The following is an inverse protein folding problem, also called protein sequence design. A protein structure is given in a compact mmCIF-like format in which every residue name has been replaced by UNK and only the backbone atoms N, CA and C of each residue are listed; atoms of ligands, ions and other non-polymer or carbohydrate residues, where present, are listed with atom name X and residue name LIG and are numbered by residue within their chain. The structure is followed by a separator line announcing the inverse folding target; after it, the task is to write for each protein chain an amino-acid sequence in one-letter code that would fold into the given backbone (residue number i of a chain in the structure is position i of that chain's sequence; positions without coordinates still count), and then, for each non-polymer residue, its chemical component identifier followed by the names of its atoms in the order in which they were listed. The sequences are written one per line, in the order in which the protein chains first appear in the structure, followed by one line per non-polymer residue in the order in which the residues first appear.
data_IF_634891973987
#
_entry.id   IF_634891973987
#
_cell.length_a   1.000
_cell.length_b   1.000
_cell.length_c   1.000
_cell.angle_alpha   90.00
_cell.angle_beta   90.00
_cell.angle_gamma   90.00
#
_symmetry.space_group_name_H-M   'P 1'
#
loop_
_entity.id
_entity.type
_entity.pdbx_description
1 polymer ?
#
# COMPACT_ATOMS: atom_id res chain seq x y z
N UNK A 1 -59.98 36.47 -7.81
CA UNK A 1 -59.70 35.57 -6.99
C UNK A 1 -58.02 35.24 -7.78
N UNK A 2 -57.17 35.45 -6.39
CA UNK A 2 -55.82 35.59 -6.64
C UNK A 2 -55.08 34.42 -6.22
N UNK A 3 -54.99 32.96 -7.08
CA UNK A 3 -54.87 32.04 -6.20
C UNK A 3 -53.65 31.23 -6.99
N UNK A 4 -53.02 32.13 -8.53
CA UNK A 4 -52.18 31.24 -8.82
C UNK A 4 -50.75 31.28 -8.64
N UNK A 5 -50.19 32.90 -7.83
CA UNK A 5 -48.97 33.51 -7.95
C UNK A 5 -48.37 32.72 -6.94
N UNK A 6 -49.02 32.31 -5.91
CA UNK A 6 -48.27 31.07 -4.15
C UNK A 6 -47.95 30.00 -4.69
N UNK A 7 -48.61 29.27 -5.65
CA UNK A 7 -48.34 27.40 -5.70
C UNK A 7 -46.53 27.88 -6.53
N UNK A 8 -46.50 28.89 -7.20
CA UNK A 8 -45.03 28.65 -8.22
C UNK A 8 -43.88 29.09 -7.07
N UNK A 9 -44.81 30.18 -6.47
CA UNK A 9 -43.06 30.19 -5.08
C UNK A 9 -42.97 29.48 -4.11
N UNK A 10 -43.81 28.75 -3.93
CA UNK A 10 -43.67 27.55 -3.21
C UNK A 10 -43.32 26.18 -3.94
N UNK A 11 -43.10 26.09 -5.03
CA UNK A 11 -42.27 25.46 -5.94
C UNK A 11 -40.74 25.51 -6.09
N UNK A 12 -40.34 26.89 -6.46
CA UNK A 12 -39.08 27.48 -6.21
C UNK A 12 -38.48 27.36 -4.93
N UNK A 13 -39.15 27.95 -3.79
CA UNK A 13 -38.66 27.45 -2.90
C UNK A 13 -38.14 26.06 -2.05
N UNK A 14 -39.02 25.35 -2.20
CA UNK A 14 -38.81 23.77 -2.03
C UNK A 14 -37.64 23.55 -3.06
N UNK A 15 -37.53 24.03 -4.07
CA UNK A 15 -36.28 23.33 -5.28
C UNK A 15 -34.69 24.20 -4.51
N UNK A 16 -35.36 25.18 -4.33
CA UNK A 16 -33.90 26.22 -3.46
C UNK A 16 -33.22 25.38 -1.81
N UNK A 17 -34.83 24.96 -1.57
CA UNK A 17 -34.52 24.10 0.03
C UNK A 17 -33.48 22.80 -0.39
N UNK A 18 -33.80 21.93 -1.06
CA UNK A 18 -33.90 20.63 -1.88
C UNK A 18 -32.35 20.82 -1.93
N UNK A 19 -31.63 22.05 -3.21
CA UNK A 19 -30.17 22.23 -3.71
C UNK A 19 -29.37 22.95 -2.50
N UNK A 20 -29.94 23.50 -1.55
CA UNK A 20 -28.93 23.48 -0.63
C UNK A 20 -28.57 22.60 0.30
N UNK A 21 -29.59 21.64 0.72
CA UNK A 21 -29.48 20.67 1.51
C UNK A 21 -28.47 19.47 1.05
N UNK A 22 -28.51 19.83 -0.47
CA UNK A 22 -27.63 18.89 -1.09
C UNK A 22 -26.35 19.19 -1.20
N UNK A 23 -26.31 20.60 -1.31
CA UNK A 23 -24.95 21.54 -1.55
C UNK A 23 -24.21 21.12 -0.34
N UNK A 24 -25.16 21.41 1.22
CA UNK A 24 -24.49 21.31 2.54
C UNK A 24 -24.08 19.65 2.83
N UNK A 25 -24.63 18.59 2.44
CA UNK A 25 -24.67 17.54 2.39
C UNK A 25 -23.28 16.77 2.04
N UNK A 26 -23.23 17.47 0.37
CA UNK A 26 -21.73 16.98 -0.04
C UNK A 26 -20.65 17.92 0.28
N UNK A 27 -20.86 19.49 0.83
CA UNK A 27 -19.38 20.17 1.52
C UNK A 27 -19.55 18.96 2.68
N UNK A 28 -20.17 18.43 3.73
CA UNK A 28 -20.40 17.83 4.77
C UNK A 28 -19.10 16.25 4.81
N UNK A 29 -19.42 15.86 3.49
CA UNK A 29 -19.33 14.41 3.13
C UNK A 29 -17.56 14.55 2.68
N UNK A 30 -17.42 15.69 2.14
CA UNK A 30 -16.15 16.19 1.14
C UNK A 30 -15.43 16.26 2.28
N UNK A 31 -15.08 17.07 3.55
CA UNK A 31 -15.02 17.57 4.71
C UNK A 31 -14.62 16.16 5.22
N UNK A 32 -15.78 15.36 5.41
CA UNK A 32 -15.39 14.34 6.07
C UNK A 32 -14.14 12.96 5.74
N UNK A 33 -14.37 13.03 4.23
CA UNK A 33 -13.41 12.24 3.53
C UNK A 33 -12.32 12.59 3.48
N UNK A 34 -11.43 14.06 3.53
CA UNK A 34 -10.69 14.21 3.75
C UNK A 34 -10.12 14.06 5.21
N UNK A 35 -10.74 14.95 6.14
CA UNK A 35 -10.45 13.90 7.64
C UNK A 35 -10.43 12.92 7.24
N UNK A 36 -10.63 11.71 6.68
CA UNK A 36 -10.31 10.46 7.65
C UNK A 36 -9.49 9.75 5.99
N UNK A 37 -9.01 10.53 4.92
CA UNK A 37 -7.93 10.23 3.85
C UNK A 37 -6.56 10.66 4.71
N UNK A 38 -6.69 11.77 5.25
CA UNK A 38 -5.59 12.43 6.53
C UNK A 38 -4.99 11.45 7.69
N UNK A 39 -6.22 10.60 7.88
CA UNK A 39 -5.71 10.10 9.06
C UNK A 39 -4.99 8.37 8.80
N UNK A 40 -5.76 7.98 7.23
CA UNK A 40 -5.14 6.60 6.71
C UNK A 40 -3.42 6.98 6.23
N UNK A 41 -3.05 8.01 5.65
CA UNK A 41 -1.93 8.80 5.48
C UNK A 41 -1.31 8.92 6.77
N UNK A 42 -1.44 9.89 7.35
CA UNK A 42 -0.68 9.80 8.87
C UNK A 42 -0.64 8.21 9.19
N UNK A 43 -1.42 7.58 9.54
CA UNK A 43 -0.87 5.60 10.31
C UNK A 43 0.16 5.05 9.20
N UNK A 44 0.47 5.67 8.11
CA UNK A 44 1.09 5.33 6.67
C UNK A 44 2.45 5.89 7.39
N UNK A 45 2.83 6.98 7.43
CA UNK A 45 3.78 8.05 7.90
C UNK A 45 4.52 7.39 8.64
N UNK A 46 3.73 7.08 10.35
CA UNK A 46 3.77 6.55 11.50
C UNK A 46 4.40 5.16 11.18
N UNK A 47 3.61 4.10 10.35
CA UNK A 47 4.12 2.91 10.09
C UNK A 47 5.45 2.93 9.07
N UNK A 48 5.91 3.50 8.40
CA UNK A 48 7.18 3.86 7.96
C UNK A 48 8.40 4.45 8.75
N UNK A 49 7.61 5.42 9.49
CA UNK A 49 8.71 6.18 10.33
C UNK A 49 9.04 5.15 11.53
N UNK A 50 9.13 4.05 11.83
CA UNK A 50 8.94 2.98 12.92
C UNK A 50 8.07 2.53 14.40
N UNK A 51 7.23 3.86 13.75
CA UNK A 51 6.40 4.36 15.24
C UNK A 51 4.62 3.68 15.13
N UNK A 52 5.42 2.14 15.30
CA UNK A 52 4.74 0.76 15.13
C UNK A 52 3.16 1.37 16.29
N UNK A 53 3.43 1.79 17.27
CA UNK A 53 2.21 1.42 18.31
C UNK A 53 1.42 2.94 17.88
N UNK A 54 2.00 3.99 17.35
CA UNK A 54 1.16 4.86 16.90
C UNK A 54 0.46 4.34 15.93
N UNK A 55 1.00 4.10 14.92
CA UNK A 55 0.54 3.68 13.79
C UNK A 55 -0.65 2.91 13.96
N UNK A 56 -0.71 1.84 14.47
CA UNK A 56 -1.65 1.05 14.91
C UNK A 56 -2.74 1.70 15.68
N UNK A 57 -2.78 2.57 16.34
CA UNK A 57 -4.02 3.17 17.43
C UNK A 57 -4.39 4.10 15.87
N UNK A 58 -3.66 4.58 14.99
CA UNK A 58 -4.23 5.67 14.21
C UNK A 58 -5.17 4.52 13.03
N UNK A 59 -4.77 3.47 12.68
CA UNK A 59 -5.39 3.02 11.57
C UNK A 59 -6.79 2.27 11.98
N UNK A 60 -6.37 2.06 13.66
CA UNK A 60 -7.73 2.06 14.30
C UNK A 60 -8.97 3.32 14.68
N UNK A 61 -8.19 4.25 14.91
CA UNK A 61 -9.21 5.52 14.75
C UNK A 61 -9.54 5.72 12.98
N UNK A 62 -9.05 5.70 12.08
CA UNK A 62 -9.52 5.49 10.59
C UNK A 62 -10.32 4.77 10.49
N UNK A 63 -10.38 3.24 11.07
CA UNK A 63 -11.42 2.18 11.01
C UNK A 63 -12.83 2.77 11.51
N UNK A 64 -12.80 3.12 12.98
CA UNK A 64 -13.82 3.96 13.90
C UNK A 64 -14.69 4.63 13.20
N UNK A 65 -13.99 5.42 12.19
CA UNK A 65 -14.49 7.06 11.55
C UNK A 65 -14.83 6.72 9.98
N UNK A 66 -13.98 5.54 9.16
CA UNK A 66 -14.74 5.76 7.56
C UNK A 66 -15.49 4.96 7.40
N UNK A 67 -16.50 4.74 6.56
CA UNK A 67 -17.49 4.71 6.35
C UNK A 67 -17.50 3.77 5.16
N UNK A 68 -16.01 3.70 4.56
CA UNK A 68 -15.48 2.65 3.20
C UNK A 68 -15.18 1.34 3.84
N UNK A 69 -15.96 0.62 3.66
CA UNK A 69 -15.44 -0.77 4.03
C UNK A 69 -14.17 -1.48 2.96
N UNK A 70 -13.88 -0.97 1.96
CA UNK A 70 -12.60 -1.56 1.18
C UNK A 70 -11.43 -0.83 1.84
N UNK A 71 -11.75 0.76 2.06
CA UNK A 71 -10.60 1.12 2.79
C UNK A 71 -10.25 0.94 4.25
N UNK A 72 -11.29 0.47 5.02
CA UNK A 72 -11.51 0.04 5.92
C UNK A 72 -10.57 -1.44 6.81
N UNK A 73 -10.79 -2.07 5.23
CA UNK A 73 -9.89 -3.39 5.46
C UNK A 73 -9.10 -3.72 5.16
N UNK A 74 -8.36 -2.29 4.29
CA UNK A 74 -7.25 -2.17 3.63
C UNK A 74 -6.17 -1.92 5.25
N UNK A 75 -6.86 -1.03 5.66
CA UNK A 75 -6.09 -0.71 7.19
C UNK A 75 -5.73 -1.42 8.43
N UNK A 76 -6.89 -2.23 8.00
CA UNK A 76 -7.26 -3.68 8.84
C UNK A 76 -6.16 -4.32 8.18
N UNK A 77 -5.86 -4.76 7.25
CA UNK A 77 -4.73 -5.38 7.06
C UNK A 77 -3.14 -4.41 6.84
N UNK A 78 -2.97 -3.50 6.90
CA UNK A 78 -1.84 -2.83 6.93
C UNK A 78 -1.48 -2.97 8.89
N UNK A 79 -2.62 -2.84 9.47
CA UNK A 79 -2.31 -3.18 11.34
C UNK A 79 -2.31 -4.30 11.17
N UNK A 80 -2.80 -5.92 10.80
CA UNK A 80 -2.27 -6.47 10.75
C UNK A 80 -0.83 -6.97 10.97
N UNK A 81 -0.31 -6.76 9.26
CA UNK A 81 1.57 -6.66 9.14
C UNK A 81 2.16 -6.14 9.82
N UNK A 82 1.94 -4.85 10.72
CA UNK A 82 2.98 -3.97 11.90
C UNK A 82 2.63 -5.24 12.93
N UNK A 83 1.54 -5.33 13.71
CA UNK A 83 1.40 -6.85 14.50
C UNK A 83 1.93 -7.95 13.96
N UNK A 84 1.96 -8.49 13.25
CA UNK A 84 3.17 -9.56 12.99
C UNK A 84 4.29 -9.48 12.95
N UNK A 85 4.99 -8.20 12.20
CA UNK A 85 6.64 -8.02 12.28
C UNK A 85 6.83 -7.45 14.02
N UNK A 86 6.21 -7.01 14.72
CA UNK A 86 5.63 -7.06 16.27
C UNK A 86 5.56 -8.02 16.80
N UNK A 87 5.54 -9.38 16.45
CA UNK A 87 5.52 -11.03 16.96
C UNK A 87 3.74 -10.96 17.81
N UNK A 88 3.08 -9.78 17.79
CA UNK A 88 2.02 -9.09 18.88
C UNK A 88 0.75 -10.83 18.30
N UNK A 89 0.50 -11.90 18.84
CA UNK A 89 0.11 -12.74 18.53
C UNK A 89 -1.63 -12.76 18.17
N UNK A 90 -2.26 -11.27 18.79
CA UNK A 90 -3.76 -11.09 18.30
C UNK A 90 -3.83 -10.61 16.68
N UNK A 91 -2.62 -11.00 15.71
CA UNK A 91 -2.63 -10.45 14.52
C UNK A 91 -2.79 -11.38 13.91
N UNK A 92 -3.32 -12.90 14.14
CA UNK A 92 -3.88 -13.99 13.55
C UNK A 92 -5.41 -13.78 13.89
N UNK A 93 -6.16 -13.50 14.61
CA UNK A 93 -7.15 -13.39 14.92
C UNK A 93 -8.17 -11.94 14.10
N UNK A 94 -7.25 -10.94 13.55
CA UNK A 94 -7.56 -9.93 12.97
C UNK A 94 -7.15 -10.16 11.56
N UNK A 95 -6.59 -11.19 10.87
CA UNK A 95 -6.31 -11.86 10.34
C UNK A 95 -7.39 -12.90 9.56
N UNK A 96 -8.47 -13.78 10.35
CA UNK A 96 -8.87 -14.47 10.04
C UNK A 96 -10.19 -13.44 10.00
N UNK A 97 -10.77 -11.91 10.40
CA UNK A 97 -11.85 -11.17 10.28
C UNK A 97 -11.17 -10.41 9.45
N UNK A 98 -10.11 -9.87 8.99
CA UNK A 98 -10.12 -9.44 7.32
C UNK A 98 -10.42 -10.43 6.21
N UNK A 99 -9.89 -11.63 6.58
CA UNK A 99 -10.47 -12.42 5.67
C UNK A 99 -11.67 -12.95 4.94
N UNK A 100 -12.85 -12.90 6.34
CA UNK A 100 -14.15 -12.66 5.84
C UNK A 100 -14.71 -11.47 5.22
N UNK A 101 -14.08 -10.39 5.39
CA UNK A 101 -14.44 -8.62 4.97
C UNK A 101 -13.65 -8.82 3.37
N UNK A 102 -12.85 -9.66 3.24
CA UNK A 102 -11.96 -9.97 1.66
C UNK A 102 -13.24 -10.51 1.03
N UNK A 103 -13.33 -11.40 1.35
CA UNK A 103 -14.46 -12.54 0.71
C UNK A 103 -15.86 -11.63 0.83
N UNK A 104 -16.13 -10.78 1.59
CA UNK A 104 -17.45 -10.22 1.47
C UNK A 104 -17.47 -9.28 0.17
N UNK A 105 -16.29 -8.17 -0.24
CA UNK A 105 -15.84 -7.07 -0.62
C UNK A 105 -15.70 -7.77 -2.13
N UNK A 106 -15.31 -9.10 -2.64
CA UNK A 106 -15.42 -9.60 -3.74
C UNK A 106 -16.57 -9.41 -4.20
N UNK A 107 -17.91 -9.68 -3.80
CA UNK A 107 -19.25 -9.41 -4.62
C UNK A 107 -19.35 -8.35 -5.25
N UNK A 108 -18.73 -7.30 -4.98
CA UNK A 108 -19.31 -5.68 -5.34
C UNK A 108 -18.03 -5.19 -5.69
N UNK A 109 -16.97 -5.59 -5.46
CA UNK A 109 -15.67 -4.99 -5.86
C UNK A 109 -14.38 -5.85 -6.41
N UNK A 110 -15.15 -7.37 -7.23
CA UNK A 110 -14.17 -7.43 -8.08
C UNK A 110 -13.65 -7.28 -9.79
N UNK A 111 -14.17 -6.11 -9.97
CA UNK A 111 -13.68 -5.27 -10.85
C UNK A 111 -13.14 -3.77 -10.89
N UNK A 112 -13.27 -3.73 -9.07
CA UNK A 112 -12.36 -2.54 -9.15
C UNK A 112 -10.96 -2.92 -8.67
N UNK A 113 -10.11 -2.56 -9.17
CA UNK A 113 -8.66 -2.56 -9.38
C UNK A 113 -7.85 -2.38 -7.78
N UNK A 114 -8.23 -1.40 -6.96
CA UNK A 114 -7.63 -1.27 -5.40
C UNK A 114 -8.54 -2.47 -4.78
N UNK A 115 -9.41 -3.44 -4.79
CA UNK A 115 -9.94 -4.41 -4.06
C UNK A 115 -8.98 -5.10 -4.60
N UNK A 116 -8.31 -5.61 -5.77
CA UNK A 116 -7.16 -6.76 -5.93
C UNK A 116 -5.68 -6.05 -5.21
N UNK A 117 -5.67 -5.04 -4.84
CA UNK A 117 -4.71 -4.78 -3.91
C UNK A 117 -4.71 -4.52 -2.24
N UNK A 118 -5.75 -4.88 -2.30
CA UNK A 118 -6.08 -5.40 -0.84
C UNK A 118 -6.48 -6.64 -0.76
N UNK A 119 -6.92 -7.80 -1.76
CA UNK A 119 -6.44 -9.17 -1.72
C UNK A 119 -5.09 -9.48 -1.86
N UNK A 120 -4.13 -8.69 -2.45
CA UNK A 120 -2.65 -8.88 -2.35
C UNK A 120 -2.08 -8.61 -1.09
N UNK A 121 -2.52 -7.82 -0.48
CA UNK A 121 -1.69 -7.80 1.16
C UNK A 121 -2.37 -8.69 1.83
N UNK A 122 -3.49 -9.21 1.61
CA UNK A 122 -4.22 -10.23 2.54
C UNK A 122 -3.19 -11.28 1.93
N UNK A 123 -3.56 -11.52 0.61
CA UNK A 123 -2.55 -13.16 0.19
C UNK A 123 -0.66 -12.66 0.48
N UNK A 124 0.08 -11.75 1.07
CA UNK A 124 0.87 -11.47 1.10
C UNK A 124 0.88 -11.89 2.78
N UNK A 125 0.26 -11.36 3.79
CA UNK A 125 -0.03 -11.73 5.01
C UNK A 125 -0.38 -13.30 5.53
N UNK A 126 -0.66 -13.88 4.80
CA UNK A 126 -0.91 -15.32 5.36
C UNK A 126 -0.02 -16.27 4.45
N UNK A 127 0.95 -15.51 3.40
CA UNK A 127 1.99 -16.17 2.84
C UNK A 127 1.35 -16.83 2.06
N UNK A 128 0.56 -16.50 1.03
CA UNK A 128 -0.22 -17.35 -0.29
C UNK A 128 0.64 -16.47 -1.46
N UNK A 129 1.79 -16.49 -1.68
CA UNK A 129 2.31 -15.96 -3.14
C UNK A 129 1.77 -16.14 -4.74
N UNK A 130 1.07 -17.15 -4.62
CA UNK A 130 0.63 -17.66 -6.02
C UNK A 130 -1.11 -16.73 -5.88
N UNK A 131 -1.44 -16.71 -5.08
CA UNK A 131 -2.85 -15.84 -4.61
C UNK A 131 -2.31 -13.88 -4.90
N UNK A 132 -1.22 -13.84 -4.23
CA UNK A 132 -0.21 -12.64 -4.50
C UNK A 132 -0.26 -12.10 -6.17
N UNK A 133 0.42 -13.19 -6.76
CA UNK A 133 0.48 -13.06 -8.13
C UNK A 133 -0.42 -12.67 -8.96
N UNK A 134 -1.71 -13.37 -8.71
CA UNK A 134 -2.85 -13.67 -9.31
C UNK A 134 -3.62 -12.30 -8.94
N UNK A 135 -3.43 -11.82 -8.25
CA UNK A 135 -3.90 -10.52 -7.56
C UNK A 135 -3.57 -8.90 -8.73
N UNK A 136 -2.38 -9.41 -8.39
CA UNK A 136 -1.30 -8.02 -9.50
C UNK A 136 -2.07 -8.16 -10.94
N UNK A 137 -1.96 -9.57 -10.68
CA UNK A 137 -2.52 -9.93 -12.59
C UNK A 137 -3.78 -9.19 -12.86
N UNK A 138 -4.63 -9.22 -12.02
CA UNK A 138 -6.53 -9.13 -11.91
C UNK A 138 -6.58 -7.11 -11.73
N UNK A 139 -6.24 -6.60 -10.77
CA UNK A 139 -5.51 -5.51 -10.93
C UNK A 139 -5.24 -4.37 -11.97
N UNK A 140 -4.15 -4.57 -12.88
CA UNK A 140 -3.54 -4.67 -14.04
C UNK A 140 -4.19 -5.35 -15.33
N UNK A 141 -5.16 -5.68 -15.27
CA UNK A 141 -5.94 -6.39 -15.85
C UNK A 141 -7.43 -5.06 -15.92
N UNK A 142 -7.71 -4.92 -14.72
CA UNK A 142 -8.51 -3.42 -14.72
C UNK A 142 -8.26 -2.35 -15.05
N UNK A 143 -7.22 -2.32 -14.26
CA UNK A 143 -6.66 -0.67 -14.66
C UNK A 143 -4.63 -0.76 -15.20
N UNK A 144 -4.40 -1.05 -16.46
CA UNK A 144 -3.37 -1.11 -16.70
C UNK A 144 -2.50 0.21 -16.76
N UNK A 145 -1.55 0.60 -16.23
CA UNK A 145 -0.45 1.47 -16.38
C UNK A 145 -0.61 1.85 -14.65
N UNK A 146 -1.69 1.57 -13.87
CA UNK A 146 -1.70 1.52 -12.46
C UNK A 146 -0.29 1.62 -11.54
N UNK A 147 0.06 3.16 -11.46
CA UNK A 147 0.78 3.67 -10.65
C UNK A 147 1.41 3.12 -9.48
N UNK A 148 0.25 3.21 -8.38
CA UNK A 148 -0.16 2.79 -7.22
C UNK A 148 -0.13 1.46 -7.21
N UNK A 149 -0.77 0.09 -8.25
CA UNK A 149 -0.47 -0.79 -8.13
C UNK A 149 0.77 -1.34 -8.35
N UNK A 150 1.46 -0.53 -9.20
CA UNK A 150 3.40 -1.18 -9.06
C UNK A 150 4.18 -0.77 -7.78
N UNK A 151 3.49 0.30 -7.38
CA UNK A 151 4.15 0.67 -5.98
C UNK A 151 3.76 -0.08 -4.68
N UNK A 152 2.29 -0.35 -4.83
CA UNK A 152 1.99 -1.55 -3.63
C UNK A 152 2.37 -3.15 -3.98
N UNK A 153 2.62 -3.48 -5.28
CA UNK A 153 3.15 -4.53 -5.65
C UNK A 153 4.75 -4.37 -5.63
N UNK A 154 5.75 -3.46 -5.16
CA UNK A 154 6.83 -3.20 -4.88
C UNK A 154 7.21 -3.40 -3.34
N UNK A 155 5.98 -2.42 -2.45
CA UNK A 155 5.85 -3.32 -1.14
C UNK A 155 5.79 -4.50 -0.92
N UNK A 156 5.10 -5.07 -1.32
CA UNK A 156 4.53 -6.04 -1.14
C UNK A 156 5.69 -7.36 -1.31
N UNK A 157 6.58 -7.12 -2.42
CA UNK A 157 7.29 -8.25 -3.12
C UNK A 157 8.77 -7.70 -2.26
N UNK A 158 8.91 -6.83 -1.75
CA UNK A 158 10.08 -6.40 -0.47
C UNK A 158 9.64 -7.21 0.84
N UNK A 159 8.18 -6.75 0.92
CA UNK A 159 7.73 -7.29 2.47
C UNK A 159 8.01 -9.25 2.15
N UNK A 160 7.61 -9.58 0.88
CA UNK A 160 7.78 -11.13 1.03
C UNK A 160 9.86 -11.34 1.72
N UNK A 161 10.09 -10.69 0.28
CA UNK A 161 11.60 -11.09 0.63
C UNK A 161 12.10 -10.95 1.51
N UNK A 162 11.70 -10.16 2.32
CA UNK A 162 12.03 -10.02 3.80
C UNK A 162 12.01 -10.84 4.53
N UNK A 163 11.03 -11.09 4.44
CA UNK A 163 10.36 -12.76 5.51
C UNK A 163 10.45 -14.07 5.04
N UNK A 164 11.67 -14.23 3.65
CA UNK A 164 11.88 -15.43 3.03
C UNK A 164 13.08 -15.30 3.30
N UNK A 165 13.60 -17.12 4.13
CA UNK A 165 14.77 -17.91 4.71
C UNK A 165 15.70 -17.12 3.52
N UNK A 166 17.01 -16.57 3.58
CA UNK A 166 18.04 -16.52 2.86
C UNK A 166 18.95 -17.79 2.41
N UNK A 167 18.11 -18.74 3.18
CA UNK A 167 18.49 -20.38 2.49
C UNK A 167 17.87 -20.58 1.55
N UNK A 168 16.39 -20.17 0.98
CA UNK A 168 15.53 -20.63 0.22
C UNK A 168 15.86 -20.41 -0.83
N UNK A 169 15.63 -22.05 -1.48
CA UNK A 169 16.28 -22.03 -3.17
C UNK A 169 14.89 -22.50 -3.65
N UNK A 170 14.98 -22.31 -5.45
CA UNK A 170 14.00 -22.48 -6.31
C UNK A 170 14.79 -23.70 -7.07
N UNK A 171 16.15 -24.17 -6.56
CA UNK A 171 16.26 -25.37 -7.51
C UNK A 171 15.83 -26.54 -6.91
N UNK A 172 15.34 -27.30 -7.77
CA UNK A 172 14.45 -28.50 -7.63
C UNK A 172 16.13 -29.93 -7.32
N UNK A 173 15.65 -30.23 -5.64
CA UNK A 173 16.32 -31.37 -5.17
C UNK A 173 15.57 -32.64 -6.23
N UNK A 174 15.54 -32.73 -7.43
CA UNK A 174 15.11 -33.37 -7.96
C UNK A 174 16.64 -34.40 -8.18
N UNK A 175 16.54 -35.54 -7.72
CA UNK A 175 17.73 -36.41 -7.91
C UNK A 175 18.86 -36.17 -6.97
N UNK A 176 19.23 -37.05 -5.52
CA UNK A 176 19.63 -37.06 -4.72
C UNK A 176 21.21 -36.89 -4.42
N UNK A 177 21.32 -35.42 -4.90
CA UNK A 177 22.28 -34.87 -4.70
C UNK A 177 22.31 -33.72 -3.31
N UNK A 178 23.09 -34.02 -2.92
CA UNK A 178 23.03 -32.90 -0.80
C UNK A 178 23.22 -31.46 -1.51
N UNK A 179 22.81 -30.26 -0.52
CA UNK A 179 22.47 -29.66 -0.82
C UNK A 179 23.42 -28.53 -1.78
N UNK A 180 22.61 -28.39 -2.56
CA UNK A 180 23.12 -27.23 -3.94
C UNK A 180 23.28 -26.00 -2.81
N UNK A 181 24.33 -25.66 -3.05
CA UNK A 181 24.48 -24.17 -2.43
C UNK A 181 23.55 -22.95 -2.74
N UNK A 182 22.79 -22.34 -1.89
CA UNK A 182 22.28 -21.06 -2.62
C UNK A 182 23.04 -20.26 -3.06
N UNK A 183 23.02 -19.87 -4.51
CA UNK A 183 23.51 -19.13 -5.07
C UNK A 183 22.32 -17.40 -5.06
N UNK A 184 22.81 -16.47 -5.71
CA UNK A 184 22.12 -15.22 -5.94
C UNK A 184 21.11 -15.62 -6.64
N UNK A 185 21.31 -16.35 -8.18
CA UNK A 185 20.32 -16.69 -9.24
C UNK A 185 19.31 -17.71 -8.78
N UNK A 186 19.56 -18.45 -8.10
CA UNK A 186 18.07 -19.07 -7.29
C UNK A 186 17.78 -19.09 -6.22
N UNK A 187 18.32 -18.43 -5.58
CA UNK A 187 17.66 -17.63 -4.41
C UNK A 187 16.33 -17.09 -4.65
N UNK A 188 15.33 -17.53 -3.69
CA UNK A 188 14.22 -17.26 -4.31
C UNK A 188 13.87 -15.62 -3.02
N UNK A 189 14.63 -15.32 -2.10
CA UNK A 189 14.85 -14.08 -1.54
C UNK A 189 15.04 -12.76 -2.49
N UNK A 190 16.26 -13.37 -3.32
CA UNK A 190 16.83 -12.57 -4.15
C UNK A 190 15.78 -12.14 -5.32
N UNK A 191 14.97 -13.35 -5.85
CA UNK A 191 13.77 -13.17 -6.92
C UNK A 191 12.74 -12.10 -6.72
N UNK A 192 12.28 -12.47 -5.81
CA UNK A 192 11.01 -11.49 -4.98
C UNK A 192 11.85 -10.00 -4.37
N UNK A 193 13.19 -9.54 -3.96
CA UNK A 193 13.73 -8.36 -4.27
C UNK A 193 13.34 -8.03 -5.72
N UNK A 194 14.37 -8.61 -6.46
CA UNK A 194 14.55 -8.46 -8.33
C UNK A 194 12.83 -7.62 -8.49
N UNK A 195 12.01 -8.45 -8.15
CA UNK A 195 10.32 -8.42 -8.87
C UNK A 195 10.05 -7.27 -7.94
N UNK A 196 10.36 -7.09 -6.57
CA UNK A 196 10.36 -5.24 -5.98
C UNK A 196 10.42 -4.35 -6.47
N UNK A 197 11.96 -4.62 -7.00
CA UNK A 197 12.73 -3.17 -8.05
C UNK A 197 11.69 -3.18 -9.18
N UNK A 198 11.61 -4.08 -9.93
CA UNK A 198 11.35 -3.85 -11.21
C UNK A 198 9.56 -3.18 -11.06
N UNK A 199 9.12 -3.27 -9.67
CA UNK A 199 7.39 -2.73 -9.61
C UNK A 199 7.63 -1.31 -9.21
N UNK A 200 9.04 -1.49 -8.48
CA UNK A 200 8.83 0.48 -8.42
C UNK A 200 9.17 0.83 -9.51
N UNK A 201 10.03 0.21 -10.36
CA UNK A 201 11.06 0.82 -11.39
C UNK A 201 9.89 1.56 -12.79
N UNK A 202 8.52 0.30 -12.18
CA UNK A 202 7.35 0.57 -13.49
C UNK A 202 6.29 1.72 -12.59
N UNK A 203 6.60 1.42 -11.63
CA UNK A 203 5.57 3.12 -11.10
C UNK A 203 6.11 4.16 -11.40
N UNK A 204 7.56 4.60 -11.22
CA UNK A 204 9.02 5.52 -11.75
C UNK A 204 8.17 5.71 -12.94
N UNK A 205 8.28 4.99 -14.02
CA UNK A 205 7.99 5.53 -15.44
C UNK A 205 7.12 6.03 -15.63
N UNK A 206 5.87 6.40 -14.59
CA UNK A 206 4.67 6.97 -14.99
C UNK A 206 4.89 8.48 -14.63
N UNK A 207 4.76 9.29 -15.56
CA UNK A 207 5.18 10.42 -15.60
C UNK A 207 4.01 11.68 -14.87
N UNK A 208 3.05 10.96 -14.26
CA UNK A 208 2.12 11.87 -13.26
C UNK A 208 2.22 11.66 -11.82
N UNK A 209 3.53 10.85 -11.96
CA UNK A 209 3.96 10.38 -10.62
C UNK A 209 4.09 11.48 -9.58
N UNK A 210 3.97 12.23 -8.47
CA UNK A 210 4.26 13.23 -7.86
C UNK A 210 5.69 13.30 -7.05
N UNK A 211 6.41 14.09 -6.68
CA UNK A 211 7.94 14.30 -5.76
C UNK A 211 7.95 13.25 -4.61
N UNK A 212 6.57 13.60 -3.97
CA UNK A 212 6.77 12.33 -2.50
C UNK A 212 6.72 11.00 -2.70
N UNK A 213 5.94 10.82 -3.70
CA UNK A 213 6.08 9.05 -4.25
C UNK A 213 7.06 8.66 -4.66
N UNK A 214 7.62 9.26 -5.84
CA UNK A 214 9.11 9.44 -6.36
C UNK A 214 10.32 9.54 -5.28
N UNK A 215 10.21 10.25 -4.25
CA UNK A 215 11.36 10.59 -2.94
C UNK A 215 11.35 8.81 -2.48
N UNK A 216 9.87 8.25 -2.08
CA UNK A 216 9.60 7.06 -1.04
C UNK A 216 9.93 6.06 -2.24
N UNK A 217 9.87 5.48 -3.53
CA UNK A 217 10.43 4.57 -4.18
C UNK A 217 11.31 4.70 -4.13
N UNK A 218 12.40 5.88 -4.31
CA UNK A 218 14.00 6.11 -4.64
C UNK A 218 14.29 5.17 -3.51
N UNK A 219 14.14 5.68 -2.08
CA UNK A 219 14.71 5.40 -0.37
C UNK A 219 14.19 3.51 -0.61
N UNK A 220 13.03 3.28 -1.21
CA UNK A 220 12.77 1.70 -1.17
C UNK A 220 13.57 1.02 -1.89
N UNK A 221 13.96 1.39 -3.13
CA UNK A 221 14.50 0.53 -4.04
C UNK A 221 16.18 0.88 -3.74
N UNK A 222 16.76 1.87 -3.02
CA UNK A 222 17.91 2.05 -2.40
C UNK A 222 18.13 0.85 -1.21
N UNK A 223 16.99 0.91 -0.10
CA UNK A 223 16.96 -0.40 0.79
C UNK A 223 17.15 -1.76 0.56
N UNK A 224 16.29 -1.92 -0.81
CA UNK A 224 16.12 -3.06 -1.51
C UNK A 224 17.65 -3.67 -2.05
N UNK A 225 18.03 -2.35 -2.63
CA UNK A 225 19.56 -2.86 -3.12
C UNK A 225 20.73 -3.33 -2.20
N UNK A 226 21.00 -2.61 -1.03
CA UNK A 226 21.78 -2.87 -0.51
C UNK A 226 21.43 -4.36 0.62
N UNK A 227 19.92 -4.27 1.01
CA UNK A 227 19.66 -5.74 2.35
C UNK A 227 19.57 -6.92 1.49
N UNK A 228 18.74 -6.75 -0.02
CA UNK A 228 18.27 -8.06 -0.37
C UNK A 228 19.12 -8.17 -1.79
N UNK A 229 19.87 -7.20 -2.48
CA UNK A 229 20.22 -7.52 -4.03
C UNK A 229 22.10 -7.13 -4.01
N UNK A 230 22.01 -6.56 -2.93
CA UNK A 230 23.52 -6.17 -2.33
C UNK A 230 24.49 -5.98 -3.32
N UNK A 231 23.71 -4.84 -3.80
CA UNK A 231 24.00 -3.73 -4.89
C UNK A 231 24.40 -2.30 -4.02
N UNK A 232 25.57 -2.30 -3.19
CA UNK A 232 26.06 -0.74 -2.65
C UNK A 232 25.80 0.37 -3.48
N UNK A 233 26.51 0.30 -4.45
CA UNK A 233 26.67 1.17 -5.74
C UNK A 233 24.83 1.87 -6.25
N UNK A 234 24.36 0.59 -6.48
CA UNK A 234 22.59 1.49 -7.08
C UNK A 234 21.93 1.82 -5.71
N UNK A 235 22.33 1.00 -4.36
CA UNK A 235 21.92 1.49 -3.12
C UNK A 235 22.12 2.97 -2.89
N UNK A 236 23.29 3.43 -3.14
CA UNK A 236 23.85 4.85 -2.78
C UNK A 236 23.19 5.75 -3.81
N UNK A 237 23.26 5.69 -5.00
CA UNK A 237 22.42 6.23 -6.18
C UNK A 237 21.00 6.50 -5.97
N UNK A 238 20.53 5.92 -5.66
CA UNK A 238 18.98 5.53 -5.55
C UNK A 238 18.53 6.66 -4.03
N UNK A 239 19.63 6.46 -2.77
CA UNK A 239 19.27 7.45 -1.70
C UNK A 239 20.12 8.81 -2.26
N UNK A 240 21.10 8.98 -3.46
CA UNK A 240 20.84 10.38 -3.31
C UNK A 240 19.85 11.13 -4.03
N UNK A 241 19.33 10.22 -4.89
CA UNK A 241 18.18 10.76 -6.08
C UNK A 241 17.00 11.21 -4.81
N UNK A 242 16.82 10.46 -3.58
CA UNK A 242 15.36 10.81 -2.92
C UNK A 242 16.01 11.99 -2.11
N UNK A 243 17.24 11.96 -1.64
CA UNK A 243 17.81 13.11 -1.42
C UNK A 243 17.72 14.40 -2.37
N UNK A 244 18.31 14.40 -3.22
CA UNK A 244 18.31 15.65 -4.53
C UNK A 244 16.39 15.99 -4.61
N UNK A 245 15.70 14.70 -4.54
CA UNK A 245 14.55 15.06 -4.90
C UNK A 245 13.70 15.99 -3.90
N UNK A 246 13.74 15.20 -2.81
CA UNK A 246 12.90 16.26 -1.35
C UNK A 246 14.11 16.03 -0.13
N UNK A 247 14.82 16.82 0.07
CA UNK A 247 15.61 16.29 1.06
C UNK A 247 15.05 16.50 2.67
N UNK A 248 13.67 17.42 2.77
CA UNK A 248 13.12 17.75 3.99
C UNK A 248 12.27 16.80 4.37
N UNK A 249 12.06 16.30 3.22
CA UNK A 249 11.09 14.63 3.13
C UNK A 249 11.44 13.91 4.15
N UNK A 250 10.43 12.51 4.71
CA UNK A 250 10.74 11.57 6.10
C UNK A 250 12.23 10.77 5.47
N UNK A 251 11.69 10.73 3.70
CA UNK A 251 12.86 9.49 3.27
C UNK A 251 13.73 10.26 2.92
N UNK A 252 13.76 11.43 2.32
CA UNK A 252 14.68 12.07 2.10
C UNK A 252 15.80 11.94 3.20
N UNK A 253 15.38 12.64 4.20
CA UNK A 253 15.93 12.38 5.81
C UNK A 253 16.45 11.33 5.83
N UNK A 254 15.71 9.96 5.67
CA UNK A 254 16.37 8.72 6.01
C UNK A 254 17.32 8.14 4.90
N UNK A 255 17.33 8.95 4.05
CA UNK A 255 18.30 8.46 2.60
C UNK A 255 19.66 8.68 3.02
N UNK A 256 19.39 10.11 3.08
CA UNK A 256 20.56 11.14 3.86
C UNK A 256 21.36 10.31 5.39
N UNK A 257 20.52 9.59 5.94
CA UNK A 257 21.01 8.86 7.26
C UNK A 257 22.31 7.71 6.76
N UNK A 258 21.14 7.12 5.98
CA UNK A 258 22.09 5.89 5.29
C UNK A 258 22.99 6.41 4.22
N UNK A 259 22.82 7.01 3.63
CA UNK A 259 24.19 7.92 2.82
C UNK A 259 25.38 8.26 3.72
N UNK A 260 25.35 9.05 5.03
CA UNK A 260 26.39 8.93 5.87
C UNK A 260 27.00 7.46 6.44
N UNK A 261 26.49 6.95 6.75
CA UNK A 261 26.76 5.10 7.41
C UNK A 261 27.75 4.43 6.18
N UNK A 262 26.95 4.80 4.67
CA UNK A 262 27.67 3.94 4.01
C UNK A 262 28.58 4.36 2.95
N UNK A 263 29.06 6.06 2.79
CA UNK A 263 30.58 6.42 2.51
C UNK A 263 31.31 5.30 2.62
#
# INVERSE_FOLDING_TARGET
MKMKGICILFVWFIAIAAFYEMKISNAGETAAQMTQGNLYEKAVFLKEDGKSDEAISMFSKFMDTSNDELKRTDAMLEQCMIMKAMKIRAWKSKAKEAQQKVKILYRTNYMNPEYWLVYAKFAALVNKERDVYGAFKKAFFYKPGYPEGYRVKGDLYSYLAKNTDPSESTASTAIGYEDVPVRKENSVRYQKGKEAKESYEMALSNSTLDNDRKVYIYYKIGVLEMDILSNKEDAVKNWRKAVELSPGSMYGKKSAELLSKNQ
#
